data_IF_774859620162
#
_entry.id   IF_774859620162
#
_cell.length_a   1.000
_cell.length_b   1.000
_cell.length_c   1.000
_cell.angle_alpha   90.00
_cell.angle_beta   90.00
_cell.angle_gamma   90.00
#
_symmetry.space_group_name_H-M   'P 1'
#
loop_
_entity.id
_entity.type
_entity.pdbx_description
1 polymer ?
#
# COMPACT_ATOMS: atom_id res chain seq x y z
N UNK A 1 1.38 16.29 15.82
CA UNK A 1 2.52 17.62 15.24
C UNK A 1 1.56 19.33 15.22
N UNK A 2 1.89 20.10 16.42
CA UNK A 2 1.01 21.57 15.90
C UNK A 2 2.29 22.18 15.27
N UNK A 3 1.91 23.08 14.06
CA UNK A 3 2.92 23.85 13.35
C UNK A 3 2.22 25.48 13.69
N UNK A 4 2.59 26.53 14.84
CA UNK A 4 2.05 27.77 14.54
C UNK A 4 2.24 28.13 13.41
N UNK A 5 1.58 29.41 13.16
CA UNK A 5 2.13 30.36 12.23
C UNK A 5 3.59 30.99 12.59
N UNK A 6 4.59 31.25 13.49
CA UNK A 6 5.30 31.43 13.59
C UNK A 6 6.56 30.71 13.78
N UNK A 7 5.72 29.56 13.69
CA UNK A 7 7.33 28.54 13.69
C UNK A 7 7.20 28.33 11.70
N UNK A 8 6.72 28.49 11.52
CA UNK A 8 5.92 27.84 10.35
C UNK A 8 6.68 29.00 9.39
N UNK A 9 6.52 30.32 9.71
CA UNK A 9 7.60 31.37 8.77
C UNK A 9 8.52 30.85 9.10
N UNK A 10 9.52 30.71 10.04
CA UNK A 10 10.63 30.30 10.41
C UNK A 10 10.95 28.94 9.73
N UNK A 11 10.83 27.87 9.81
CA UNK A 11 10.95 26.88 9.22
C UNK A 11 10.64 26.54 7.37
N UNK A 12 9.70 26.81 7.16
CA UNK A 12 9.34 26.70 5.60
C UNK A 12 10.43 27.21 4.91
N UNK A 13 10.89 28.40 4.75
CA UNK A 13 12.10 29.02 4.12
C UNK A 13 13.43 27.45 4.09
N UNK A 14 13.59 26.99 5.30
CA UNK A 14 15.02 25.77 5.39
C UNK A 14 14.34 24.94 4.04
N UNK A 15 12.80 24.29 4.75
CA UNK A 15 12.57 22.90 3.74
C UNK A 15 12.78 23.35 2.19
N UNK A 16 12.49 24.53 1.93
CA UNK A 16 12.06 24.98 0.31
C UNK A 16 13.40 24.78 -0.07
N UNK A 17 15.01 25.29 0.80
CA UNK A 17 16.16 25.22 0.24
C UNK A 17 16.37 23.59 0.04
N UNK A 18 16.10 23.03 1.28
CA UNK A 18 16.74 21.64 0.84
C UNK A 18 15.48 20.60 0.14
N UNK A 19 14.62 20.86 -0.16
CA UNK A 19 13.83 20.47 -1.52
C UNK A 19 14.50 21.07 -2.72
N UNK A 20 15.32 22.34 -2.88
CA UNK A 20 15.57 22.94 -4.22
C UNK A 20 17.29 22.20 -4.22
N UNK A 21 17.76 21.62 -3.11
CA UNK A 21 18.95 21.38 -3.50
C UNK A 21 18.79 19.76 -3.66
N UNK A 22 19.73 19.23 -4.45
CA UNK A 22 20.31 18.43 -5.26
C UNK A 22 20.52 16.93 -3.97
N UNK A 23 19.82 16.19 -3.73
CA UNK A 23 20.28 15.29 -3.17
C UNK A 23 19.56 14.99 -1.41
N UNK A 24 18.53 16.33 -1.55
CA UNK A 24 17.70 16.13 0.22
C UNK A 24 16.51 16.21 -0.40
N UNK A 25 16.34 16.49 -1.64
CA UNK A 25 15.31 16.63 -1.99
C UNK A 25 14.36 14.76 -1.22
N UNK A 26 14.92 14.06 -0.43
CA UNK A 26 13.92 12.58 -0.22
C UNK A 26 14.39 12.61 1.06
N UNK A 27 14.78 13.99 1.88
CA UNK A 27 14.68 13.96 3.10
C UNK A 27 13.81 14.03 3.61
N UNK A 28 13.16 13.52 4.90
CA UNK A 28 12.23 13.65 5.88
C UNK A 28 12.12 15.21 6.37
N UNK A 29 10.74 15.97 6.53
CA UNK A 29 11.18 16.95 7.20
C UNK A 29 11.00 17.04 8.56
N UNK A 30 10.92 15.78 9.44
CA UNK A 30 11.95 15.65 10.72
C UNK A 30 13.09 15.60 10.42
N UNK A 31 13.97 15.34 10.11
CA UNK A 31 15.38 15.32 9.70
C UNK A 31 15.56 16.53 9.21
N UNK A 32 15.71 17.49 8.72
CA UNK A 32 15.35 19.11 8.21
C UNK A 32 15.30 19.79 9.45
N UNK A 33 14.09 20.05 10.14
CA UNK A 33 13.83 20.51 11.57
C UNK A 33 14.96 19.94 12.61
N UNK A 34 15.76 18.33 12.67
CA UNK A 34 16.71 18.24 13.33
C UNK A 34 17.75 18.76 13.42
N UNK A 35 18.41 19.00 11.80
CA UNK A 35 19.68 20.08 11.21
C UNK A 35 19.28 20.88 11.87
N UNK A 36 18.62 21.27 11.80
CA UNK A 36 18.31 23.13 12.55
C UNK A 36 18.30 23.22 13.20
N UNK A 37 17.76 22.18 14.15
CA UNK A 37 18.03 22.46 15.66
C UNK A 37 18.91 22.11 16.26
N UNK A 38 20.30 21.69 15.48
CA UNK A 38 21.68 21.15 15.93
C UNK A 38 22.77 21.87 15.31
N UNK A 39 22.00 22.90 14.57
CA UNK A 39 23.14 23.90 14.07
C UNK A 39 23.63 22.84 12.66
N UNK A 40 22.72 22.09 11.82
CA UNK A 40 23.80 21.16 10.97
C UNK A 40 23.37 21.24 9.64
N UNK A 41 22.83 22.20 9.59
CA UNK A 41 22.23 22.76 7.99
C UNK A 41 22.75 23.00 7.17
N UNK A 42 24.46 23.59 7.17
CA UNK A 42 25.22 23.34 6.56
C UNK A 42 25.99 22.27 5.75
N UNK A 43 25.75 21.21 6.32
CA UNK A 43 25.97 20.33 6.19
C UNK A 43 25.57 19.17 4.96
N UNK A 44 24.41 19.57 4.64
CA UNK A 44 23.47 19.36 3.89
C UNK A 44 23.20 19.92 2.38
N UNK A 45 23.44 21.61 2.97
CA UNK A 45 23.14 22.65 2.04
C UNK A 45 24.69 23.49 1.53
N UNK A 46 24.45 23.57 0.45
CA UNK A 46 26.35 24.52 -0.48
C UNK A 46 25.95 25.77 0.30
N UNK A 47 27.20 26.11 0.84
CA UNK A 47 27.32 27.25 1.55
C UNK A 47 27.57 27.74 3.07
N UNK A 48 27.18 28.70 3.74
CA UNK A 48 26.78 29.23 4.65
C UNK A 48 25.03 29.81 5.07
N UNK A 49 24.60 29.16 5.90
CA UNK A 49 23.20 29.42 6.00
C UNK A 49 22.69 29.93 7.48
N UNK A 50 22.59 30.98 7.75
CA UNK A 50 21.86 31.27 8.96
C UNK A 50 20.38 31.34 9.20
N UNK A 51 19.80 30.50 9.37
CA UNK A 51 18.09 30.31 9.54
C UNK A 51 18.10 30.61 10.97
N UNK A 52 17.25 31.43 11.23
CA UNK A 52 15.93 31.52 12.39
C UNK A 52 15.78 30.40 13.07
N UNK A 53 16.21 29.49 14.19
CA UNK A 53 16.16 28.51 15.44
C UNK A 53 14.36 28.80 15.30
N UNK A 54 13.57 27.96 14.82
CA UNK A 54 12.44 28.03 16.00
C UNK A 54 11.90 27.27 17.52
N UNK A 55 10.92 28.03 18.10
CA UNK A 55 10.90 27.81 19.71
C UNK A 55 10.00 26.72 19.27
N UNK A 56 10.40 25.39 20.33
CA UNK A 56 10.05 24.31 20.14
C UNK A 56 9.36 23.70 21.36
N UNK A 57 8.33 23.18 21.54
CA UNK A 57 8.00 22.49 23.19
C UNK A 57 7.38 20.93 23.01
N UNK A 58 8.27 20.56 23.90
CA UNK A 58 7.60 18.82 24.04
C UNK A 58 6.74 18.35 24.73
N UNK A 59 5.39 18.58 24.50
CA UNK A 59 3.62 17.78 25.09
C UNK A 59 4.43 16.33 25.21
N UNK A 60 4.55 16.19 26.51
CA UNK A 60 4.54 14.88 26.81
C UNK A 60 3.38 14.11 26.76
N UNK A 61 2.98 13.23 26.30
CA UNK A 61 1.95 12.41 26.42
C UNK A 61 2.19 11.52 27.58
N UNK A 62 1.03 11.37 28.42
CA UNK A 62 0.90 10.14 29.74
C UNK A 62 1.53 8.86 28.82
N UNK A 63 2.23 7.74 29.42
CA UNK A 63 2.56 6.52 29.17
C UNK A 63 0.61 5.50 28.48
N UNK A 64 0.95 5.28 27.52
CA UNK A 64 -0.12 4.51 27.18
C UNK A 64 -1.64 4.92 26.72
N UNK A 65 -0.70 6.43 26.01
CA UNK A 65 -2.02 6.87 25.31
C UNK A 65 -1.52 7.45 23.46
N UNK A 66 -0.08 6.91 23.32
CA UNK A 66 -0.61 6.75 21.78
C UNK A 66 0.83 5.45 21.70
N UNK A 67 0.00 4.59 20.45
CA UNK A 67 0.50 3.28 20.62
C UNK A 67 0.54 3.20 18.46
N UNK A 68 1.71 2.54 18.42
CA UNK A 68 2.21 2.50 17.15
C UNK A 68 2.13 0.75 16.47
N UNK A 69 1.31 0.81 15.57
CA UNK A 69 1.50 -0.70 15.00
C UNK A 69 1.54 -0.62 13.71
N UNK A 70 2.68 -1.34 13.56
CA UNK A 70 2.85 -1.81 11.90
C UNK A 70 2.13 -2.59 11.25
N UNK A 71 1.43 -3.64 11.78
CA UNK A 71 0.32 -4.31 11.11
C UNK A 71 -0.82 -4.63 12.13
N UNK A 72 -2.24 -5.28 11.45
CA UNK A 72 -2.76 -6.11 12.18
C UNK A 72 -2.93 -6.65 13.21
N UNK A 73 -2.02 -7.86 13.39
CA UNK A 73 -1.42 -8.85 14.49
C UNK A 73 -1.38 -8.22 15.42
N UNK A 74 -0.44 -7.15 15.41
CA UNK A 74 0.25 -6.29 17.15
C UNK A 74 -0.74 -5.10 17.07
N UNK A 75 -1.48 -5.29 16.59
CA UNK A 75 -3.36 -4.37 17.13
C UNK A 75 -4.28 -5.55 17.61
N UNK A 76 -4.26 -6.51 16.90
CA UNK A 76 -5.16 -7.53 17.50
C UNK A 76 -4.51 -8.26 18.96
N UNK A 77 -3.23 -8.12 19.14
CA UNK A 77 -2.40 -8.51 20.31
C UNK A 77 -2.71 -7.67 21.59
N UNK A 78 -3.02 -5.86 20.57
CA UNK A 78 -3.19 -5.14 21.80
C UNK A 78 -4.55 -4.56 22.26
N UNK A 79 -5.46 -5.50 21.22
CA UNK A 79 -6.61 -4.81 22.02
C UNK A 79 -7.62 -5.81 21.34
N UNK A 80 -8.55 -7.23 22.63
CA UNK A 80 -8.90 -7.68 21.95
C UNK A 80 -10.24 -8.05 21.01
N UNK A 81 -11.04 -6.44 20.88
CA UNK A 81 -11.67 -6.19 20.46
C UNK A 81 -11.95 -6.43 18.61
N UNK A 82 -10.05 -6.73 18.83
CA UNK A 82 -9.53 -6.80 16.95
C UNK A 82 -9.30 -8.04 16.87
N UNK A 83 -9.82 -9.44 18.20
CA UNK A 83 -9.52 -10.21 17.79
C UNK A 83 -10.21 -11.35 16.94
N UNK A 84 -11.38 -10.84 17.43
CA UNK A 84 -12.80 -12.11 17.27
C UNK A 84 -13.84 -11.23 16.15
N UNK A 85 -13.92 -9.87 16.54
CA UNK A 85 -15.11 -9.22 15.65
C UNK A 85 -14.31 -7.89 15.39
N UNK A 86 -13.88 -8.26 13.90
CA UNK A 86 -13.54 -6.36 13.62
C UNK A 86 -14.93 -6.35 12.22
N UNK A 87 -15.09 -5.51 12.77
CA UNK A 87 -16.32 -4.53 12.04
C UNK A 87 -15.68 -4.34 10.69
N UNK A 88 -14.32 -5.18 10.22
CA UNK A 88 -14.16 -5.66 8.86
C UNK A 88 -14.72 -5.56 7.48
N UNK A 89 -15.28 -5.39 6.71
CA UNK A 89 -15.75 -5.99 5.92
C UNK A 89 -14.92 -6.84 4.53
N UNK A 90 -13.32 -6.98 4.45
CA UNK A 90 -12.98 -7.51 4.45
C UNK A 90 -12.61 -9.07 5.16
N UNK A 91 -12.51 -8.70 6.40
CA UNK A 91 -12.15 -10.21 7.53
C UNK A 91 -13.93 -10.65 7.25
N UNK A 92 -14.92 -10.22 7.28
CA UNK A 92 -15.76 -10.62 7.00
C UNK A 92 -16.24 -11.54 5.78
N UNK A 93 -15.51 -10.91 4.24
CA UNK A 93 -16.09 -10.80 3.48
C UNK A 93 -14.97 -12.07 2.88
N UNK A 94 -13.50 -12.39 3.87
CA UNK A 94 -12.47 -13.87 3.75
C UNK A 94 -12.91 -14.66 4.43
N UNK A 95 -14.15 -14.51 5.11
CA UNK A 95 -14.54 -15.26 5.99
C UNK A 95 -15.68 -16.29 5.16
N UNK A 96 -16.30 -15.31 4.61
CA UNK A 96 -17.30 -15.78 3.79
C UNK A 96 -17.17 -16.59 2.74
N UNK A 97 -16.38 -15.83 1.80
CA UNK A 97 -16.07 -16.65 0.66
C UNK A 97 -15.16 -17.95 0.96
N UNK A 98 -14.33 -18.04 1.63
CA UNK A 98 -13.28 -19.49 2.14
C UNK A 98 -14.12 -19.96 3.42
N UNK A 99 -15.01 -20.02 3.67
CA UNK A 99 -15.54 -20.65 4.46
C UNK A 99 -15.08 -20.91 5.61
N UNK A 100 -14.47 -19.99 6.10
CA UNK A 100 -13.40 -20.19 7.18
C UNK A 100 -13.65 -19.54 8.81
N UNK A 101 -13.70 -19.50 9.77
CA UNK A 101 -14.08 -18.43 11.22
C UNK A 101 -12.78 -17.45 10.82
N UNK A 102 -12.69 -16.18 11.00
CA UNK A 102 -11.41 -15.16 11.27
C UNK A 102 -10.66 -15.40 11.90
N UNK A 103 -10.74 -16.12 13.00
CA UNK A 103 -9.54 -16.60 13.67
C UNK A 103 -8.71 -17.61 13.02
N UNK A 104 -8.69 -18.12 11.83
CA UNK A 104 -7.44 -18.95 10.88
C UNK A 104 -7.59 -17.90 9.88
N UNK A 105 -7.73 -16.73 10.26
CA UNK A 105 -7.28 -15.75 8.88
C UNK A 105 -6.21 -15.37 9.85
N UNK A 106 -4.53 -15.33 9.38
CA UNK A 106 -3.24 -15.30 9.48
C UNK A 106 -2.27 -14.71 8.90
N UNK A 107 -1.15 -14.11 9.44
CA UNK A 107 -0.18 -13.82 8.23
C UNK A 107 -0.39 -12.80 7.14
N UNK A 108 -1.56 -11.43 7.87
CA UNK A 108 -1.74 -10.51 6.99
C UNK A 108 -1.34 -9.47 7.26
N UNK A 109 -0.63 -8.72 6.10
CA UNK A 109 0.53 -7.81 5.55
C UNK A 109 0.29 -7.16 4.46
N UNK A 110 0.10 -5.57 4.64
CA UNK A 110 -0.36 -5.07 3.65
C UNK A 110 0.62 -5.01 2.34
N UNK A 111 0.21 -4.92 1.32
CA UNK A 111 0.96 -4.81 0.04
C UNK A 111 1.33 -3.55 0.04
N UNK A 112 2.48 -2.37 -0.38
CA UNK A 112 2.24 -0.91 -0.35
C UNK A 112 2.41 -0.78 -1.76
N UNK A 113 1.94 -1.24 -2.87
CA UNK A 113 2.64 -1.71 -4.50
C UNK A 113 0.69 -0.94 -5.08
N UNK A 114 0.09 0.15 -4.84
CA UNK A 114 -1.01 0.27 -5.77
C UNK A 114 -1.05 1.16 -5.53
N UNK A 115 -1.54 2.76 -6.26
CA UNK A 115 -2.30 4.02 -6.16
C UNK A 115 -3.21 3.91 -5.95
N UNK A 116 -4.51 2.84 -6.39
CA UNK A 116 -5.35 3.19 -6.81
C UNK A 116 -6.62 2.07 -6.07
N UNK A 117 -5.85 0.78 -5.35
CA UNK A 117 -6.42 -0.60 -4.79
C UNK A 117 -5.60 -1.08 -3.59
N UNK A 118 -6.04 -0.50 -2.41
CA UNK A 118 -5.54 -1.55 -1.17
C UNK A 118 -5.47 -2.61 -1.20
N UNK A 119 -4.02 -3.77 -1.36
CA UNK A 119 -4.21 -5.33 -0.99
C UNK A 119 -3.72 -5.48 0.26
N UNK A 120 -4.30 -6.62 0.46
CA UNK A 120 -3.45 -6.99 1.88
C UNK A 120 -3.30 -8.58 1.34
N UNK A 121 -1.50 -9.28 2.04
CA UNK A 121 -1.36 -10.64 1.67
C UNK A 121 -2.18 -11.21 3.27
N UNK A 122 -2.75 -12.45 2.81
CA UNK A 122 -3.04 -13.48 4.26
C UNK A 122 -3.26 -14.80 4.06
N UNK A 123 -2.82 -15.67 5.06
CA UNK A 123 -3.17 -16.87 4.57
C UNK A 123 -3.97 -17.80 5.65
N UNK A 124 -4.47 -18.85 4.91
CA UNK A 124 -6.18 -19.83 5.46
C UNK A 124 -5.32 -21.21 4.85
N UNK A 125 -5.17 -21.73 6.26
CA UNK A 125 -5.12 -23.54 5.78
C UNK A 125 -3.48 -23.25 5.28
N UNK A 126 -2.94 -22.94 5.55
CA UNK A 126 -1.04 -23.02 4.73
C UNK A 126 -1.12 -22.13 3.32
N UNK A 127 -1.96 -21.82 2.92
CA UNK A 127 -2.33 -21.21 1.47
C UNK A 127 -2.56 -19.80 1.72
N UNK A 128 -1.76 -18.85 0.98
CA UNK A 128 -1.53 -17.80 0.78
C UNK A 128 -2.20 -17.27 -0.17
N UNK A 129 -2.85 -15.89 -0.03
CA UNK A 129 -4.22 -15.23 -1.21
C UNK A 129 -4.06 -13.81 -0.58
N UNK A 130 -4.56 -13.36 -1.47
CA UNK A 130 -4.24 -11.46 -1.94
C UNK A 130 -5.91 -11.13 -2.27
N UNK A 131 -6.18 -9.95 -0.70
CA UNK A 131 -7.46 -9.49 -0.89
C UNK A 131 -6.95 -7.92 -1.60
N UNK A 132 -7.63 -7.50 -2.35
CA UNK A 132 -7.87 -6.34 -3.30
C UNK A 132 -9.10 -5.66 -2.79
N UNK A 133 -9.02 -4.37 -2.34
CA UNK A 133 -10.42 -3.63 -1.72
C UNK A 133 -9.77 -2.32 -2.62
N UNK A 134 -11.02 -1.96 -3.29
CA UNK A 134 -11.15 -0.35 -4.38
C UNK A 134 -11.07 0.73 -2.93
N UNK A 135 -9.58 1.54 -3.63
CA UNK A 135 -9.75 2.68 -3.27
C UNK A 135 -11.21 3.97 -3.07
N UNK A 136 -10.88 4.87 -2.60
CA UNK A 136 -11.94 5.47 -2.63
C UNK A 136 -11.84 6.00 -3.65
N UNK A 137 -13.13 6.66 -5.02
CA UNK A 137 -13.05 7.14 -5.99
C UNK A 137 -12.13 6.62 -7.20
N UNK A 138 -11.89 5.11 -7.13
CA UNK A 138 -11.46 4.40 -8.18
C UNK A 138 -12.84 4.15 -9.07
N UNK A 139 -14.10 4.00 -8.25
CA UNK A 139 -15.16 4.04 -9.63
C UNK A 139 -15.28 4.19 -10.47
N UNK A 140 -14.81 5.90 -10.60
CA UNK A 140 -14.66 6.81 -11.63
C UNK A 140 -13.78 6.76 -12.80
N UNK A 141 -13.02 5.77 -12.63
CA UNK A 141 -11.69 5.53 -12.97
C UNK A 141 -11.95 3.90 -13.53
N UNK A 142 -12.37 3.31 -13.03
CA UNK A 142 -12.71 1.91 -13.42
C UNK A 142 -13.91 1.13 -13.67
N UNK A 143 -14.63 0.78 -14.17
CA UNK A 143 -15.54 -0.31 -15.07
C UNK A 143 -15.28 -1.67 -14.12
N UNK A 144 -16.24 -1.64 -12.91
CA UNK A 144 -16.03 -3.11 -12.47
C UNK A 144 -16.59 -3.95 -12.72
N UNK A 145 -17.41 -3.79 -13.36
CA UNK A 145 -18.51 -4.84 -14.07
C UNK A 145 -17.74 -5.33 -15.11
N UNK A 146 -17.12 -4.75 -15.94
CA UNK A 146 -16.07 -5.06 -16.81
C UNK A 146 -14.46 -5.83 -16.73
N UNK A 147 -14.22 -4.74 -15.78
CA UNK A 147 -12.67 -5.81 -14.99
C UNK A 147 -12.91 -6.99 -14.84
N UNK A 148 -14.40 -7.17 -14.10
CA UNK A 148 -14.99 -8.79 -13.47
C UNK A 148 -15.29 -9.37 -15.25
N UNK A 149 -15.85 -8.98 -16.07
CA UNK A 149 -16.14 -10.03 -17.38
C UNK A 149 -14.92 -9.91 -17.82
N UNK A 150 -14.04 -9.52 -18.11
CA UNK A 150 -12.70 -9.86 -18.37
C UNK A 150 -12.12 -11.23 -17.69
N UNK A 151 -11.58 -10.60 -16.31
CA UNK A 151 -11.37 -12.11 -16.01
C UNK A 151 -12.21 -13.39 -16.05
N UNK A 152 -13.07 -13.05 -15.71
CA UNK A 152 -13.90 -14.60 -15.98
C UNK A 152 -14.50 -14.89 -17.45
N UNK A 153 -13.68 -14.44 -18.28
CA UNK A 153 -13.87 -14.57 -19.73
C UNK A 153 -12.09 -15.22 -19.56
N UNK A 154 -10.87 -15.04 -19.04
CA UNK A 154 -9.62 -15.37 -19.40
C UNK A 154 -9.17 -15.85 -18.12
N UNK A 155 -9.98 -16.53 -17.00
CA UNK A 155 -9.35 -17.43 -16.35
C UNK A 155 -9.08 -19.02 -16.52
N UNK A 156 -9.77 -19.64 -17.59
CA UNK A 156 -9.27 -20.80 -17.91
C UNK A 156 -8.21 -20.94 -18.62
N UNK A 157 -7.53 -19.62 -19.35
CA UNK A 157 -6.54 -19.21 -20.00
C UNK A 157 -5.48 -19.45 -19.73
N UNK A 158 -5.02 -19.63 -18.10
CA UNK A 158 -4.08 -19.57 -17.30
C UNK A 158 -2.80 -18.20 -18.06
N UNK A 159 -3.30 -16.84 -18.37
CA UNK A 159 -2.78 -16.17 -18.51
C UNK A 159 -2.95 -14.64 -16.95
N UNK A 160 -3.86 -15.20 -16.38
CA UNK A 160 -3.82 -14.40 -15.24
C UNK A 160 -3.68 -15.55 -13.97
N UNK A 161 -3.71 -14.58 -12.66
CA UNK A 161 -3.97 -15.14 -11.42
C UNK A 161 -5.21 -16.05 -11.28
N UNK A 162 -5.17 -17.02 -10.67
CA UNK A 162 -6.23 -17.74 -9.94
C UNK A 162 -7.16 -16.69 -8.98
N UNK A 163 -8.64 -16.16 -9.41
CA UNK A 163 -9.09 -15.54 -9.04
C UNK A 163 -10.26 -16.29 -8.15
N UNK A 164 -10.55 -16.15 -6.63
CA UNK A 164 -10.70 -16.80 -6.26
C UNK A 164 -12.55 -16.86 -5.79
N UNK A 165 -12.51 -15.23 -5.98
CA UNK A 165 -13.47 -14.57 -5.77
C UNK A 165 -13.54 -12.77 -5.93
N UNK A 166 -14.22 -12.59 -7.32
CA UNK A 166 -14.16 -11.03 -7.69
C UNK A 166 -15.87 -10.70 -7.61
N UNK A 167 -15.81 -9.27 -6.62
CA UNK A 167 -17.47 -8.81 -6.78
C UNK A 167 -17.15 -7.37 -8.17
N UNK A 168 -18.29 -7.58 -9.34
CA UNK A 168 -18.71 -6.78 -10.33
C UNK A 168 -19.21 -5.31 -9.90
N UNK A 169 -19.71 -5.39 -8.72
CA UNK A 169 -20.15 -3.80 -8.22
C UNK A 169 -19.29 -2.98 -7.53
N UNK A 170 -18.84 -3.69 -6.33
CA UNK A 170 -17.69 -3.38 -5.21
C UNK A 170 -15.96 -3.40 -5.56
N UNK A 171 -15.67 -4.17 -7.02
CA UNK A 171 -14.88 -4.42 -6.79
C UNK A 171 -13.50 -5.02 -6.12
N UNK A 172 -14.00 -5.98 -4.86
CA UNK A 172 -13.36 -6.72 -4.00
C UNK A 172 -13.10 -8.09 -4.56
N UNK A 173 -11.71 -8.24 -4.39
CA UNK A 173 -11.17 -9.50 -5.22
C UNK A 173 -10.46 -10.27 -4.39
N UNK A 174 -10.38 -11.65 -4.16
CA UNK A 174 -9.48 -12.44 -3.71
C UNK A 174 -8.94 -13.17 -4.68
N UNK A 175 -7.58 -13.59 -4.48
CA UNK A 175 -6.87 -13.95 -5.48
C UNK A 175 -5.92 -14.95 -4.62
N UNK A 176 -5.81 -16.13 -5.60
CA UNK A 176 -4.01 -16.68 -4.67
C UNK A 176 -3.21 -16.27 -5.04
N UNK A 177 -1.95 -16.36 -3.95
CA UNK A 177 -0.64 -15.62 -3.70
C UNK A 177 0.61 -16.90 -4.61
N UNK A 178 1.47 -16.57 -5.57
CA UNK A 178 2.44 -17.97 -5.63
C UNK A 178 3.51 -16.79 -4.71
N UNK A 179 4.15 -17.76 -4.22
CA UNK A 179 5.30 -17.73 -3.39
C UNK A 179 6.45 -17.76 -4.02
N UNK A 180 7.33 -16.53 -4.15
CA UNK A 180 8.42 -16.99 -4.82
C UNK A 180 8.14 -16.09 -6.58
N UNK A 181 7.03 -15.71 -6.13
CA UNK A 181 6.75 -14.71 -7.68
C UNK A 181 7.34 -13.93 -7.54
N UNK A 182 8.42 -13.21 -8.74
CA UNK A 182 8.69 -11.82 -9.03
C UNK A 182 8.11 -11.28 -10.13
N UNK A 183 8.54 -9.84 -10.21
CA UNK A 183 7.80 -9.14 -11.45
C UNK A 183 9.03 -9.42 -12.75
N UNK A 184 8.53 -9.26 -13.48
CA UNK A 184 9.39 -9.41 -15.08
C UNK A 184 10.70 -8.79 -15.38
N UNK A 185 11.81 -8.69 -15.47
CA UNK A 185 12.57 -7.26 -15.91
C UNK A 185 12.34 -7.64 -17.27
N UNK A 186 12.14 -6.19 -17.78
CA UNK A 186 11.94 -5.58 -19.00
C UNK A 186 13.24 -5.86 -19.64
N UNK A 187 14.34 -5.81 -19.01
CA UNK A 187 16.22 -6.00 -19.62
C UNK A 187 16.48 -7.64 -19.69
N UNK A 188 15.35 -8.40 -19.92
CA UNK A 188 15.59 -9.76 -19.63
C UNK A 188 14.98 -10.60 -20.68
N UNK A 189 15.36 -11.30 -21.51
CA UNK A 189 14.99 -11.37 -23.00
C UNK A 189 14.24 -12.32 -22.96
N UNK A 190 14.65 -13.38 -21.77
CA UNK A 190 13.92 -14.65 -21.84
C UNK A 190 12.45 -14.13 -20.85
N UNK A 191 12.18 -13.12 -20.16
CA UNK A 191 11.16 -13.02 -19.07
C UNK A 191 10.47 -11.62 -20.52
N UNK A 192 10.57 -11.49 -21.02
CA UNK A 192 9.88 -10.74 -22.38
C UNK A 192 9.08 -11.33 -23.31
N UNK A 193 9.98 -12.68 -23.66
CA UNK A 193 9.49 -13.45 -24.56
C UNK A 193 8.56 -14.24 -23.81
N UNK A 194 8.70 -14.82 -22.43
CA UNK A 194 7.77 -15.04 -22.31
C UNK A 194 6.48 -14.14 -22.19
N UNK A 195 6.63 -13.10 -21.35
CA UNK A 195 5.37 -11.92 -21.32
C UNK A 195 4.81 -12.54 -22.70
N UNK A 196 5.40 -11.85 -24.23
CA UNK A 196 4.64 -11.94 -25.19
C UNK A 196 4.21 -13.21 -25.84
N UNK A 197 4.31 -14.12 -25.71
CA UNK A 197 3.92 -15.68 -25.43
C UNK A 197 2.30 -15.53 -24.93
N UNK A 198 2.25 -14.70 -23.60
CA UNK A 198 0.99 -14.78 -22.97
C UNK A 198 0.14 -13.79 -24.15
N UNK A 199 0.79 -12.72 -24.10
CA UNK A 199 -0.25 -11.79 -24.94
C UNK A 199 -0.27 -11.99 -26.32
N UNK A 200 0.68 -13.06 -27.22
CA UNK A 200 0.22 -14.10 -28.12
C UNK A 200 -1.34 -15.03 -28.21
N UNK A 201 -0.67 -16.05 -26.68
CA UNK A 201 -1.85 -16.59 -26.43
C UNK A 201 -3.31 -15.93 -26.25
N UNK A 202 -3.08 -14.93 -25.74
CA UNK A 202 -4.30 -13.85 -25.73
C UNK A 202 -4.81 -13.64 -26.72
N UNK A 203 -4.21 -13.33 -27.70
CA UNK A 203 -4.44 -12.52 -29.59
C UNK A 203 -5.06 -13.81 -29.74
N UNK A 204 -4.59 -15.38 -29.75
CA UNK A 204 -5.04 -15.93 -31.06
C UNK A 204 -6.38 -17.00 -29.87
N UNK A 205 -6.55 -16.80 -28.93
CA UNK A 205 -7.88 -17.11 -27.85
C UNK A 205 -9.13 -16.45 -28.82
N UNK A 206 -8.83 -15.03 -29.56
CA UNK A 206 -9.94 -14.44 -30.13
C UNK A 206 -11.62 -13.91 -29.09
N UNK A 207 -11.06 -14.08 -27.69
CA UNK A 207 -11.85 -13.91 -26.68
C UNK A 207 -12.54 -12.47 -27.38
N UNK A 208 -13.99 -12.19 -26.89
CA UNK A 208 -14.53 -11.44 -26.91
C UNK A 208 -15.62 -10.92 -25.41
N UNK A 209 -15.71 -9.86 -24.85
CA UNK A 209 -16.41 -9.61 -24.08
C UNK A 209 -17.16 -8.78 -24.06
N UNK A 210 -18.76 -9.11 -23.97
CA UNK A 210 -19.74 -7.95 -24.17
C UNK A 210 -19.70 -6.88 -22.98
N UNK A 211 -19.94 -5.66 -23.27
CA UNK A 211 -19.53 -4.52 -22.29
C UNK A 211 -21.01 -4.20 -22.01
#
# INVERSE_FOLDING_TARGET
VFFSKEFSEKFFPVLEEYYHTPGTEQMYWEQVLADLLNGEVDSHLPGKHHFPVPEMYINRQPDNQVYEFENLEELRLFDERYQNHSDNIAMELISEVLQVPESEITGIKCLKTGMTNKSFLFKVHGKSYICRIPGPGTELLINRKQEKAVYDAVQDYGITEHVVYMNGETGYKISEYYEGARNSDPRDWDDVARCMALVEKLHDSKLHVDY
#
